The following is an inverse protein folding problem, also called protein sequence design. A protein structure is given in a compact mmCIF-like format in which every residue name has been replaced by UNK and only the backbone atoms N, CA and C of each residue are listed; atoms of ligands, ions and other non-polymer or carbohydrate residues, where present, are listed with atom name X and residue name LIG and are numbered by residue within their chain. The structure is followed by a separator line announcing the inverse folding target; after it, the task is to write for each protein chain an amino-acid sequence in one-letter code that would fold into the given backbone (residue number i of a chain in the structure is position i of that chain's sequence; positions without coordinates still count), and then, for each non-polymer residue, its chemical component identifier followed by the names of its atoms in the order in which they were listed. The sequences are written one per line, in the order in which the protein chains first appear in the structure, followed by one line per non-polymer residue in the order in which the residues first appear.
data_IF_013810134153
#
_entry.id   IF_013810134153
#
_cell.length_a   1.000
_cell.length_b   1.000
_cell.length_c   1.000
_cell.angle_alpha   90.00
_cell.angle_beta   90.00
_cell.angle_gamma   90.00
#
_symmetry.space_group_name_H-M   'P 1'
#
loop_
_entity.id
_entity.type
_entity.pdbx_description
1 polymer ?
#
# COMPACT_ATOMS: atom_id res chain seq x y z
N UNK A 1 69.35 11.46 70.25
CA UNK A 1 69.28 10.00 70.03
C UNK A 1 67.75 10.07 69.89
N UNK A 2 67.59 9.34 68.65
CA UNK A 2 67.83 8.65 67.59
C UNK A 2 66.61 8.85 66.36
N UNK A 3 67.04 10.01 65.69
CA UNK A 3 67.32 8.79 64.00
C UNK A 3 65.94 7.97 63.81
N UNK A 4 65.72 8.35 62.63
CA UNK A 4 64.86 7.43 61.84
C UNK A 4 63.12 7.62 61.31
N UNK A 5 62.70 7.18 60.05
CA UNK A 5 63.39 7.04 58.72
C UNK A 5 62.19 7.25 58.09
N UNK A 6 62.35 7.42 56.74
CA UNK A 6 61.60 8.09 55.32
C UNK A 6 60.47 6.72 54.73
N UNK A 7 59.73 7.42 54.31
CA UNK A 7 59.17 6.25 53.11
C UNK A 7 57.94 6.85 52.48
N UNK A 8 58.44 7.52 50.97
CA UNK A 8 58.26 7.31 49.68
C UNK A 8 56.87 6.71 49.04
N UNK A 9 56.10 7.14 48.50
CA UNK A 9 55.27 6.59 47.57
C UNK A 9 54.02 7.16 46.96
N UNK A 10 53.56 7.54 46.54
CA UNK A 10 53.61 7.28 44.73
C UNK A 10 52.56 8.05 43.78
N UNK A 11 53.13 8.45 42.88
CA UNK A 11 52.22 9.03 41.84
C UNK A 11 51.41 8.70 41.11
N UNK A 12 50.03 9.54 41.03
CA UNK A 12 49.23 9.09 40.61
C UNK A 12 48.58 10.48 39.46
N UNK A 13 49.10 10.66 38.96
CA UNK A 13 48.47 12.52 38.07
C UNK A 13 48.70 12.08 36.41
N UNK A 14 49.50 11.23 35.69
CA UNK A 14 49.88 11.17 34.51
C UNK A 14 48.83 10.58 33.70
N UNK A 15 47.50 9.62 34.17
CA UNK A 15 47.08 8.58 33.40
C UNK A 15 45.88 8.94 33.16
N UNK A 16 44.89 10.33 33.89
CA UNK A 16 44.08 10.77 33.92
C UNK A 16 44.05 11.70 32.76
N UNK A 17 44.89 12.87 32.54
CA UNK A 17 44.90 13.78 31.63
C UNK A 17 44.95 13.03 29.99
N UNK A 18 45.27 11.63 30.16
CA UNK A 18 45.25 11.11 28.98
C UNK A 18 44.57 10.35 28.38
N UNK A 19 43.34 9.82 29.39
CA UNK A 19 42.55 9.09 29.09
C UNK A 19 40.92 9.94 28.89
N UNK A 20 41.41 11.20 29.85
CA UNK A 20 39.89 12.02 29.50
C UNK A 20 40.25 12.90 27.93
N UNK A 21 41.77 12.78 27.50
CA UNK A 21 41.89 13.86 26.14
C UNK A 21 41.10 12.11 25.28
N UNK A 22 41.87 10.79 25.54
CA UNK A 22 41.13 10.10 24.44
C UNK A 22 39.54 9.73 24.55
N UNK A 23 38.92 10.16 25.44
CA UNK A 23 37.64 10.43 25.58
C UNK A 23 36.64 11.26 25.18
N UNK A 24 38.00 12.46 25.03
CA UNK A 24 37.03 13.69 24.49
C UNK A 24 37.17 13.59 22.93
N UNK A 25 38.47 13.15 22.56
CA UNK A 25 38.92 12.75 21.23
C UNK A 25 37.67 11.53 20.76
N UNK A 26 37.18 10.67 20.82
CA UNK A 26 36.68 9.12 20.54
C UNK A 26 34.93 10.16 20.60
N UNK A 27 34.82 11.49 21.69
CA UNK A 27 33.38 11.78 21.68
C UNK A 27 32.99 12.80 20.18
N UNK A 28 34.40 13.60 20.21
CA UNK A 28 34.36 14.25 18.91
C UNK A 28 34.12 13.20 17.44
N UNK A 29 34.80 12.68 17.39
CA UNK A 29 34.65 11.78 16.38
C UNK A 29 33.21 10.67 16.71
N UNK A 30 32.82 10.00 17.27
CA UNK A 30 31.11 9.87 17.17
C UNK A 30 30.45 10.91 16.93
N UNK A 31 30.36 12.29 17.67
CA UNK A 31 29.64 13.27 16.88
C UNK A 31 29.61 14.00 15.54
N UNK A 32 30.83 13.79 15.00
CA UNK A 32 30.85 13.89 13.32
C UNK A 32 30.38 12.76 12.58
N UNK A 33 30.72 11.64 13.07
CA UNK A 33 30.33 10.33 12.36
C UNK A 33 28.39 10.45 12.48
N UNK A 34 27.66 10.73 13.71
CA UNK A 34 26.43 10.79 13.69
C UNK A 34 25.95 12.08 12.96
N UNK A 35 26.49 13.46 12.79
CA UNK A 35 26.41 14.60 11.60
C UNK A 35 26.17 14.06 10.62
N UNK A 36 27.61 13.79 10.14
CA UNK A 36 27.65 13.02 8.86
C UNK A 36 26.29 12.08 8.59
N UNK A 37 26.35 11.05 8.76
CA UNK A 37 24.69 10.43 9.17
C UNK A 37 23.46 10.92 9.04
N UNK A 38 23.17 12.07 10.08
CA UNK A 38 22.26 12.29 9.70
C UNK A 38 21.64 13.77 8.80
N UNK A 39 23.11 13.90 7.98
CA UNK A 39 23.13 14.42 6.46
C UNK A 39 23.26 13.91 5.15
N UNK A 40 24.11 12.77 4.89
CA UNK A 40 23.64 11.77 4.18
C UNK A 40 22.14 11.23 4.63
N UNK A 41 21.67 10.89 5.08
CA UNK A 41 20.05 10.47 5.64
C UNK A 41 19.10 11.83 4.56
N UNK A 42 19.31 12.77 5.13
CA UNK A 42 18.62 13.91 4.88
C UNK A 42 18.68 14.22 3.10
N UNK A 43 20.00 13.82 2.71
CA UNK A 43 20.21 13.53 1.36
C UNK A 43 19.76 12.80 0.75
N UNK A 44 19.65 11.40 1.24
CA UNK A 44 18.96 10.53 0.36
C UNK A 44 17.62 11.09 0.75
N UNK A 45 16.59 11.02 1.50
CA UNK A 45 15.64 11.50 1.39
C UNK A 45 15.23 12.70 0.46
N UNK A 46 15.90 13.68 -0.03
CA UNK A 46 15.60 14.36 -0.74
C UNK A 46 15.44 13.60 -2.40
N UNK A 47 15.99 12.74 -1.91
CA UNK A 47 16.17 12.06 -3.63
C UNK A 47 15.29 10.68 -3.92
N UNK A 48 14.88 10.65 -2.96
CA UNK A 48 13.40 9.57 -2.90
C UNK A 48 12.69 9.85 -4.05
N UNK A 49 11.87 11.22 -4.49
CA UNK A 49 11.16 11.25 -5.10
C UNK A 49 12.06 11.45 -6.89
N UNK A 50 13.16 11.28 -7.32
CA UNK A 50 13.44 11.19 -7.92
C UNK A 50 13.71 9.46 -8.67
N UNK A 51 14.15 8.59 -7.32
CA UNK A 51 13.78 7.12 -7.28
C UNK A 51 12.63 6.34 -7.80
N UNK A 52 11.64 7.28 -7.18
CA UNK A 52 10.08 7.05 -7.27
C UNK A 52 9.69 7.02 -9.14
N UNK A 53 10.20 8.45 -9.58
CA UNK A 53 9.99 8.80 -11.13
C UNK A 53 10.94 7.63 -11.87
N UNK A 54 12.20 7.38 -11.63
CA UNK A 54 12.94 6.50 -12.07
C UNK A 54 12.34 4.90 -12.04
N UNK A 55 11.50 4.49 -11.01
CA UNK A 55 11.02 3.34 -10.93
C UNK A 55 9.88 3.40 -11.76
N UNK A 56 8.89 4.48 -12.21
CA UNK A 56 8.20 4.51 -13.16
C UNK A 56 8.46 4.75 -14.31
N UNK A 57 9.46 5.10 -14.94
CA UNK A 57 9.93 5.19 -16.25
C UNK A 57 10.78 4.24 -16.70
N UNK A 58 11.33 3.14 -15.59
CA UNK A 58 12.20 2.07 -16.27
C UNK A 58 10.81 0.78 -16.17
N UNK A 59 9.68 0.93 -15.77
CA UNK A 59 8.36 0.18 -15.62
C UNK A 59 7.93 0.17 -17.24
N UNK A 60 7.10 1.53 -17.72
CA UNK A 60 7.17 2.28 -18.74
C UNK A 60 7.96 1.47 -19.78
N UNK A 61 9.22 1.62 -19.69
CA UNK A 61 10.36 1.09 -20.92
C UNK A 61 10.59 -0.88 -20.45
N UNK A 62 9.81 -1.01 -19.44
CA UNK A 62 10.06 -2.35 -19.58
C UNK A 62 11.04 -3.19 -18.81
N UNK A 63 11.57 -2.00 -18.21
CA UNK A 63 13.07 -2.42 -17.25
C UNK A 63 12.71 -2.67 -16.09
N UNK A 64 12.27 -3.86 -16.16
CA UNK A 64 11.66 -4.45 -14.68
C UNK A 64 12.75 -4.31 -13.70
N UNK A 65 13.53 -5.27 -13.78
CA UNK A 65 15.18 -4.96 -12.82
C UNK A 65 15.24 -4.06 -12.41
N UNK A 66 15.56 -2.64 -12.71
CA UNK A 66 15.94 -1.05 -12.88
C UNK A 66 14.48 -0.69 -11.92
N UNK A 67 13.25 -1.19 -12.41
CA UNK A 67 12.23 -0.35 -11.63
C UNK A 67 12.16 -1.30 -10.35
N UNK A 68 12.28 -2.60 -10.31
CA UNK A 68 12.02 -2.85 -8.81
C UNK A 68 13.20 -2.65 -7.89
N UNK A 69 13.98 -2.44 -8.40
CA UNK A 69 15.89 -1.61 -7.87
C UNK A 69 15.14 0.01 -7.40
N UNK A 70 14.48 0.40 -8.41
CA UNK A 70 14.37 2.01 -7.83
C UNK A 70 13.27 1.73 -6.65
N UNK A 71 11.82 1.07 -6.86
CA UNK A 71 10.66 1.57 -6.09
C UNK A 71 11.35 0.68 -4.78
N UNK A 72 12.26 -0.46 -4.96
CA UNK A 72 13.01 -0.67 -3.46
C UNK A 72 13.33 0.01 -2.23
N UNK A 73 14.70 0.75 -2.98
CA UNK A 73 15.62 1.85 -2.83
C UNK A 73 14.52 3.08 -2.18
N UNK A 74 13.54 2.99 -2.89
CA UNK A 74 12.93 4.41 -2.47
C UNK A 74 12.24 3.72 -0.87
N UNK A 75 12.02 2.58 -0.98
CA UNK A 75 10.41 2.21 0.01
C UNK A 75 11.76 2.25 1.52
N UNK A 76 12.92 1.60 1.38
CA UNK A 76 14.31 1.18 2.11
C UNK A 76 14.29 2.57 2.62
N UNK A 77 14.79 4.35 1.85
CA UNK A 77 14.71 5.45 2.49
C UNK A 77 14.14 5.83 2.89
N UNK A 78 12.66 5.42 2.63
CA UNK A 78 11.79 5.39 3.85
C UNK A 78 10.99 5.04 4.98
N UNK A 79 11.66 3.59 5.08
CA UNK A 79 11.75 2.56 6.35
C UNK A 79 12.73 2.90 7.01
N UNK A 80 14.37 3.77 6.74
CA UNK A 80 15.48 3.99 7.67
C UNK A 80 14.59 5.74 7.71
N UNK A 81 13.81 6.67 7.15
CA UNK A 81 13.16 7.69 7.92
C UNK A 81 12.90 7.79 8.84
N UNK A 82 11.87 6.79 8.34
CA UNK A 82 10.72 6.81 10.02
C UNK A 82 11.18 5.80 11.05
N UNK A 83 12.46 5.18 11.17
CA UNK A 83 12.87 4.10 11.73
C UNK A 83 11.84 2.93 12.29
N UNK A 84 11.18 2.23 11.10
CA UNK A 84 9.87 1.75 11.32
C UNK A 84 10.90 0.16 11.52
N UNK A 85 10.19 -0.51 12.62
CA UNK A 85 10.49 -2.20 13.00
C UNK A 85 10.89 -3.43 12.09
N UNK A 86 11.29 -4.39 12.31
CA UNK A 86 11.36 -5.56 11.22
C UNK A 86 10.00 -5.91 11.27
N UNK A 87 9.47 -5.77 9.46
CA UNK A 87 8.08 -5.60 9.13
C UNK A 87 7.57 -4.39 8.86
N UNK A 88 8.32 -3.68 8.00
CA UNK A 88 8.62 -2.52 7.03
C UNK A 88 8.02 -1.78 7.21
N UNK A 89 7.49 -0.63 6.79
CA UNK A 89 6.52 0.43 6.71
C UNK A 89 5.33 0.34 6.67
N UNK A 90 4.34 1.32 7.38
CA UNK A 90 2.94 0.98 8.17
C UNK A 90 2.69 2.43 7.69
N UNK A 91 1.25 2.70 7.17
CA UNK A 91 0.70 4.25 7.71
C UNK A 91 0.39 4.61 9.02
N UNK A 92 0.34 3.83 10.23
CA UNK A 92 0.39 4.56 11.69
C UNK A 92 2.01 5.11 11.62
N UNK A 93 3.08 5.34 11.06
CA UNK A 93 4.08 6.18 10.70
C UNK A 93 3.91 7.45 10.34
N UNK A 94 3.09 7.72 9.40
CA UNK A 94 2.51 8.75 8.96
C UNK A 94 1.61 9.49 9.33
N UNK A 95 1.87 10.46 9.25
CA UNK A 95 0.68 12.15 9.47
C UNK A 95 -0.37 12.01 8.51
N UNK A 96 -1.55 11.15 8.75
CA UNK A 96 -2.61 12.07 7.39
C UNK A 96 -2.36 13.36 7.09
N UNK A 97 -2.40 14.08 7.67
CA UNK A 97 -2.45 15.47 7.01
C UNK A 97 -1.06 16.30 6.48
N UNK A 98 -0.04 15.37 6.91
CA UNK A 98 0.98 16.35 6.17
C UNK A 98 1.91 15.51 5.30
N UNK A 99 1.46 14.18 5.56
CA UNK A 99 2.50 12.65 4.62
C UNK A 99 1.48 12.36 3.57
N UNK A 100 0.20 12.80 3.29
CA UNK A 100 -0.86 12.14 2.44
C UNK A 100 -0.39 12.00 0.82
N UNK A 101 0.13 12.81 0.48
CA UNK A 101 1.46 12.72 -0.61
C UNK A 101 2.32 11.75 -0.82
N UNK A 102 3.13 11.61 0.26
CA UNK A 102 4.11 10.38 0.84
C UNK A 102 2.72 9.27 0.37
N UNK A 103 2.10 8.90 1.56
CA UNK A 103 1.75 7.71 1.34
C UNK A 103 0.77 7.30 0.04
N UNK A 104 0.24 8.26 -0.70
CA UNK A 104 -0.30 8.01 -1.85
C UNK A 104 0.77 7.82 -2.87
N UNK A 105 2.09 8.38 -2.88
CA UNK A 105 3.34 7.39 -4.00
C UNK A 105 4.03 6.25 -3.11
N UNK A 106 3.52 5.88 -1.71
CA UNK A 106 4.15 4.85 -1.53
C UNK A 106 3.33 3.49 -1.49
N UNK A 107 1.62 3.91 -1.75
CA UNK A 107 0.55 2.78 -2.16
C UNK A 107 0.81 2.82 -3.52
N UNK A 108 1.33 3.74 -4.57
CA UNK A 108 1.16 3.88 -6.08
C UNK A 108 2.84 3.09 -6.34
N UNK A 109 3.63 3.03 -5.21
CA UNK A 109 4.89 2.24 -5.65
C UNK A 109 4.63 0.39 -5.39
N UNK A 110 3.45 0.35 -4.11
CA UNK A 110 3.15 -1.01 -4.19
C UNK A 110 2.72 -1.61 -4.99
N UNK A 111 1.41 -1.05 -5.82
CA UNK A 111 0.63 -1.04 -6.76
C UNK A 111 1.81 -1.79 -7.84
N UNK A 112 2.57 -0.92 -8.12
CA UNK A 112 3.45 -1.24 -9.65
C UNK A 112 4.38 -2.34 -9.32
N UNK A 113 5.01 -2.74 -7.94
CA UNK A 113 5.53 -3.91 -7.78
C UNK A 113 4.55 -5.18 -7.76
N UNK A 114 3.27 -4.84 -7.14
CA UNK A 114 2.59 -6.10 -7.40
C UNK A 114 1.94 -6.42 -8.82
N UNK A 115 1.95 -5.74 -9.72
CA UNK A 115 1.83 -5.79 -11.40
C UNK A 115 2.98 -6.50 -11.60
N UNK A 116 4.50 -5.84 -11.38
CA UNK A 116 5.88 -6.58 -12.04
C UNK A 116 5.84 -7.83 -11.38
N UNK A 117 5.60 -8.20 -10.31
CA UNK A 117 5.49 -9.93 -9.23
C UNK A 117 4.14 -10.57 -9.83
N UNK A 118 3.36 -9.95 -10.04
CA UNK A 118 2.31 -10.95 -10.78
C UNK A 118 2.77 -11.56 -12.14
N UNK A 119 3.62 -11.55 -12.56
CA UNK A 119 4.19 -12.12 -14.13
C UNK A 119 5.62 -12.68 -13.82
N UNK A 120 6.08 -12.47 -12.78
CA UNK A 120 7.42 -13.05 -12.94
C UNK A 120 7.58 -14.78 -11.80
N UNK A 121 8.16 -15.65 -12.12
CA UNK A 121 7.43 -16.98 -12.48
C UNK A 121 8.73 -17.04 -10.49
N UNK A 122 8.01 -17.99 -9.95
CA UNK A 122 8.28 -18.34 -8.50
C UNK A 122 8.46 -16.71 -7.15
N UNK A 123 7.86 -15.84 -7.83
CA UNK A 123 7.99 -14.97 -6.38
C UNK A 123 6.67 -14.49 -6.46
N UNK A 124 5.45 -15.41 -6.08
CA UNK A 124 4.26 -15.47 -5.46
C UNK A 124 4.32 -14.78 -4.02
N UNK A 125 5.29 -15.40 -3.39
CA UNK A 125 5.29 -14.54 -1.93
C UNK A 125 5.56 -13.30 -1.94
N UNK A 126 6.09 -12.27 -3.07
CA UNK A 126 6.44 -10.67 -3.03
C UNK A 126 5.97 -10.37 -3.56
N UNK A 127 4.73 -10.93 -4.56
CA UNK A 127 3.67 -10.59 -5.22
C UNK A 127 2.91 -10.19 -3.79
N UNK A 128 1.83 -11.23 -3.24
CA UNK A 128 1.43 -11.44 -2.09
C UNK A 128 1.72 -10.66 -1.48
N UNK A 129 3.45 -9.87 -0.61
CA UNK A 129 3.39 -9.16 0.49
C UNK A 129 2.86 -7.98 -0.22
N UNK A 130 2.97 -7.43 -1.80
CA UNK A 130 3.41 -6.22 -2.26
C UNK A 130 1.72 -5.37 -2.12
N UNK A 131 0.91 -6.91 -2.73
CA UNK A 131 -0.48 -6.50 -3.17
C UNK A 131 -1.26 -6.23 -1.29
N UNK A 132 -0.81 -6.63 -0.64
CA UNK A 132 -1.34 -6.62 0.94
C UNK A 132 -0.86 -5.08 1.25
N UNK A 133 0.78 -5.11 1.18
CA UNK A 133 0.72 -3.54 1.66
C UNK A 133 0.15 -2.65 0.70
N UNK A 134 -0.35 -2.69 -0.21
CA UNK A 134 -1.16 -1.67 -1.17
C UNK A 134 -2.27 -1.98 -0.21
N UNK A 135 -2.67 -2.76 -0.48
CA UNK A 135 -4.09 -2.27 0.39
C UNK A 135 -3.84 -2.26 1.71
N UNK A 136 -2.86 -1.83 2.93
CA UNK A 136 -3.08 -1.39 4.07
C UNK A 136 -2.51 -0.06 4.00
N UNK A 137 -1.76 0.46 2.62
CA UNK A 137 -1.77 1.75 2.34
C UNK A 137 -3.15 2.58 1.93
N UNK A 138 -3.76 1.82 1.31
CA UNK A 138 -4.70 2.71 0.54
C UNK A 138 -6.00 2.14 1.14
N UNK A 139 -6.72 1.20 2.12
CA UNK A 139 -7.52 1.32 2.79
C UNK A 139 -7.68 2.47 3.97
N UNK A 140 -9.03 2.95 3.68
CA UNK A 140 -9.93 3.98 4.90
C UNK A 140 -9.14 5.54 3.97
N UNK A 141 -7.81 5.56 3.29
CA UNK A 141 -7.41 7.02 2.57
C UNK A 141 -8.14 7.62 1.77
N UNK A 142 -8.72 9.01 1.63
CA UNK A 142 -8.81 9.55 0.56
C UNK A 142 -8.70 9.34 -1.05
N UNK A 143 -7.61 8.93 -1.30
CA UNK A 143 -7.45 8.12 -2.62
C UNK A 143 -8.07 6.53 -2.85
N UNK A 144 -8.56 6.33 -1.80
CA UNK A 144 -9.12 4.77 -1.73
C UNK A 144 -9.91 4.85 -2.74
N UNK A 145 -10.76 5.66 -3.38
CA UNK A 145 -11.98 5.21 -4.51
C UNK A 145 -11.03 5.21 -6.15
N UNK A 146 -10.04 6.12 -6.14
CA UNK A 146 -9.10 6.34 -7.29
C UNK A 146 -8.24 4.76 -7.50
N UNK A 147 -7.50 5.00 -6.26
CA UNK A 147 -6.86 3.26 -6.50
C UNK A 147 -7.35 2.31 -6.53
N UNK A 148 -8.69 1.91 -5.84
CA UNK A 148 -9.67 0.83 -6.41
C UNK A 148 -10.40 0.98 -7.75
N UNK A 149 -10.24 2.12 -8.33
CA UNK A 149 -10.96 2.48 -9.85
C UNK A 149 -9.54 1.87 -10.77
N UNK A 150 -8.50 1.92 -10.64
CA UNK A 150 -6.87 1.41 -11.05
C UNK A 150 -7.02 -0.21 -11.01
N UNK A 151 -7.26 -0.65 -9.92
CA UNK A 151 -7.17 -2.06 -9.78
C UNK A 151 -8.31 -2.40 -10.24
N UNK A 152 -9.47 -2.36 -10.44
CA UNK A 152 -10.43 -2.59 -11.28
C UNK A 152 -10.00 -2.82 -12.64
N UNK A 153 -9.86 -1.53 -13.10
CA UNK A 153 -9.31 -1.54 -14.95
C UNK A 153 -8.02 -2.80 -14.75
N UNK A 154 -7.42 -2.81 -13.96
CA UNK A 154 -5.81 -3.97 -14.52
C UNK A 154 -6.89 -5.24 -14.38
N UNK A 155 -7.46 -5.44 -13.58
CA UNK A 155 -8.59 -7.02 -13.46
C UNK A 155 -9.13 -6.73 -14.88
N UNK A 156 -9.71 -6.30 -15.90
CA UNK A 156 -10.29 -6.12 -16.58
C UNK A 156 -9.80 -6.17 -18.16
N UNK A 157 -8.67 -5.60 -17.85
CA UNK A 157 -7.95 -5.15 -19.29
C UNK A 157 -6.56 -5.76 -19.11
N UNK A 158 -5.68 -5.99 -17.83
CA UNK A 158 -4.44 -6.55 -17.74
C UNK A 158 -4.25 -7.78 -17.94
N UNK A 159 -5.20 -8.78 -18.02
CA UNK A 159 -5.37 -10.22 -17.76
C UNK A 159 -4.43 -10.80 -16.79
N UNK A 160 -4.56 -10.07 -15.24
CA UNK A 160 -3.73 -10.99 -14.45
C UNK A 160 -3.38 -12.29 -14.26
N UNK A 161 -2.68 -12.90 -13.80
CA UNK A 161 -1.95 -14.27 -13.34
C UNK A 161 -2.82 -14.84 -11.94
N UNK A 162 -2.76 -13.43 -11.20
CA UNK A 162 -3.34 -14.07 -9.81
C UNK A 162 -4.46 -13.14 -9.75
N UNK A 163 -5.60 -13.54 -11.35
CA UNK A 163 -6.52 -12.61 -11.00
C UNK A 163 -7.87 -12.84 -9.20
N UNK A 164 -7.38 -13.79 -8.93
CA UNK A 164 -8.57 -14.30 -7.57
C UNK A 164 -7.80 -13.22 -6.66
N UNK A 165 -6.26 -13.24 -6.42
CA UNK A 165 -5.77 -12.14 -5.41
C UNK A 165 -6.17 -10.81 -5.93
N UNK A 166 -6.09 -10.53 -6.75
CA UNK A 166 -6.56 -9.11 -7.19
C UNK A 166 -8.18 -8.67 -7.14
N UNK A 167 -9.07 -10.26 -7.29
CA UNK A 167 -10.25 -9.56 -6.94
C UNK A 167 -10.68 -9.42 -5.49
N UNK A 168 -9.53 -10.02 -4.74
CA UNK A 168 -9.86 -10.43 -3.02
C UNK A 168 -9.31 -8.88 -2.63
N UNK A 169 -8.35 -8.79 -2.92
CA UNK A 169 -7.67 -6.79 -2.78
C UNK A 169 -8.76 -5.85 -3.48
N UNK A 170 -9.52 -5.95 -4.33
CA UNK A 170 -10.35 -5.19 -4.89
C UNK A 170 -12.55 -4.97 -3.91
N UNK A 171 -12.18 -6.61 -3.48
CA UNK A 171 -13.20 -6.73 -2.80
C UNK A 171 -13.19 -5.67 -1.08
N UNK A 172 -11.28 -6.00 -0.76
CA UNK A 172 -11.09 -5.66 0.72
C UNK A 172 -11.27 -3.87 0.53
N UNK A 173 -10.60 -3.38 -0.72
CA UNK A 173 -11.16 -1.47 -0.77
C UNK A 173 -12.00 -1.67 -1.10
N UNK A 174 -13.38 -1.90 -1.69
CA UNK A 174 -14.24 -1.48 -1.78
C UNK A 174 -15.80 -1.67 -1.31
N UNK A 175 -15.33 -2.57 0.30
CA UNK A 175 -15.82 -3.19 1.25
C UNK A 175 -17.24 -3.90 0.25
N UNK A 176 -17.74 -5.21 1.23
CA UNK A 176 -18.44 -6.20 0.88
C UNK A 176 -19.39 -6.31 0.58
N UNK A 177 -20.42 -5.24 0.35
CA UNK A 177 -21.74 -5.25 0.20
C UNK A 177 -22.06 -5.39 -1.22
N UNK A 178 -21.51 -5.56 -1.81
CA UNK A 178 -22.30 -6.22 -3.21
C UNK A 178 -21.27 -7.90 -4.02
N UNK A 179 -21.29 -8.91 -3.60
CA UNK A 179 -20.79 -10.03 -3.67
C UNK A 179 -20.49 -10.26 -5.40
N UNK A 180 -21.77 -10.16 -5.88
CA UNK A 180 -22.26 -10.79 -6.94
C UNK A 180 -21.70 -9.94 -7.78
N UNK A 181 -22.02 -8.26 -8.07
CA UNK A 181 -21.44 -8.05 -9.16
C UNK A 181 -19.46 -7.74 -9.06
N UNK A 182 -19.17 -7.79 -7.56
CA UNK A 182 -17.62 -8.03 -7.43
C UNK A 182 -16.98 -9.19 -7.90
N UNK A 183 -18.12 -9.94 -8.03
CA UNK A 183 -17.43 -11.29 -8.55
C UNK A 183 -17.38 -11.11 -10.07
N UNK A 184 -17.90 -10.49 -10.93
CA UNK A 184 -18.26 -10.11 -11.95
C UNK A 184 -17.29 -8.86 -12.71
N UNK A 185 -16.66 -8.38 -11.62
CA UNK A 185 -15.75 -6.97 -11.83
C UNK A 185 -15.18 -6.80 -13.65
N UNK A 186 -14.71 -8.09 -13.92
CA UNK A 186 -13.76 -8.50 -15.07
C UNK A 186 -14.52 -8.55 -15.97
N UNK A 187 -15.78 -8.72 -16.12
CA UNK A 187 -17.02 -8.43 -17.46
C UNK A 187 -18.20 -7.26 -17.24
N UNK A 188 -18.14 -6.91 -16.39
CA UNK A 188 -19.48 -5.42 -16.10
C UNK A 188 -18.83 -4.40 -16.36
N UNK A 189 -19.46 -3.40 -17.20
CA UNK A 189 -19.06 -2.11 -17.67
C UNK A 189 -18.92 -1.28 -16.19
N UNK A 190 -18.32 -0.41 -16.81
CA UNK A 190 -17.26 0.61 -15.74
C UNK A 190 -18.16 1.46 -14.71
N UNK A 191 -19.37 1.82 -15.21
CA UNK A 191 -20.23 2.25 -14.14
C UNK A 191 -21.11 1.45 -13.70
N UNK A 192 -21.34 -0.20 -14.00
CA UNK A 192 -22.74 -1.19 -12.99
C UNK A 192 -22.24 -0.94 -11.39
N UNK A 193 -20.82 -1.15 -11.27
CA UNK A 193 -20.53 -1.50 -10.25
C UNK A 193 -21.11 -0.66 -8.95
N UNK A 194 -20.96 1.09 -9.29
CA UNK A 194 -21.08 2.47 -8.96
C UNK A 194 -22.80 2.42 -8.85
N UNK A 195 -22.94 2.29 -9.86
CA UNK A 195 -24.85 2.58 -9.88
C UNK A 195 -25.54 1.64 -8.91
N UNK A 196 -25.20 0.31 -9.37
CA UNK A 196 -26.14 -0.40 -7.81
C UNK A 196 -25.44 -0.22 -6.87
N UNK A 197 -24.33 0.16 -6.32
CA UNK A 197 -24.01 0.61 -5.16
C UNK A 197 -25.20 1.87 -4.57
N UNK A 198 -24.87 3.02 -5.84
CA UNK A 198 -25.64 4.22 -5.63
C UNK A 198 -26.77 4.13 -4.92
N UNK A 199 -27.42 3.05 -6.31
CA UNK A 199 -28.88 2.56 -5.69
C UNK A 199 -29.10 2.11 -4.63
N UNK A 200 -28.38 1.33 -4.42
CA UNK A 200 -28.33 0.40 -2.94
C UNK A 200 -28.64 1.37 -1.46
N UNK A 201 -27.52 2.62 -1.92
CA UNK A 201 -27.22 3.26 -0.82
C UNK A 201 -28.20 4.58 -0.77
N UNK A 202 -28.54 5.16 -1.77
CA UNK A 202 -29.96 6.43 -2.00
C UNK A 202 -31.30 5.57 -2.22
N UNK A 203 -31.66 4.60 -2.66
CA UNK A 203 -33.16 4.08 -2.56
C UNK A 203 -33.49 2.91 -2.05
N UNK A 204 -32.52 1.91 -1.53
CA UNK A 204 -32.88 0.45 -0.93
C UNK A 204 -32.86 0.95 0.57
N UNK A 205 -31.59 1.57 1.36
CA UNK A 205 -31.59 1.79 2.55
C UNK A 205 -32.79 2.93 2.89
N UNK A 206 -33.42 3.52 2.04
CA UNK A 206 -34.03 4.65 2.53
C UNK A 206 -35.51 3.84 2.94
N UNK A 207 -35.73 2.59 2.95
CA UNK A 207 -36.92 1.71 3.17
C UNK A 207 -36.71 0.72 4.25
N UNK A 208 -37.88 0.03 4.81
CA UNK A 208 -37.67 -0.75 5.56
C UNK A 208 -37.64 -2.38 4.39
N UNK A 209 -38.57 -2.25 3.20
CA UNK A 209 -37.96 -3.32 2.64
C UNK A 209 -36.92 -3.43 1.86
N UNK A 210 -36.87 -2.57 1.02
CA UNK A 210 -35.29 -2.31 0.59
C UNK A 210 -34.13 -2.20 1.76
N UNK A 211 -33.88 -2.29 2.87
CA UNK A 211 -32.95 -2.35 3.86
C UNK A 211 -33.65 -3.98 4.02
N UNK A 212 -34.79 -4.93 4.39
CA UNK A 212 -34.15 -5.97 4.35
C UNK A 212 -34.10 -6.78 3.00
N UNK A 213 -34.10 -6.43 1.47
CA UNK A 213 -34.03 -6.67 0.76
C UNK A 213 -32.33 -6.77 0.25
N UNK A 214 -31.46 -6.22 1.07
CA UNK A 214 -30.03 -5.72 1.33
C UNK A 214 -29.79 -6.52 2.04
N UNK A 215 -30.08 -7.31 3.31
CA UNK A 215 -29.67 -7.51 3.98
C UNK A 215 -30.23 -9.57 3.78
N UNK A 216 -31.32 -9.94 2.99
CA UNK A 216 -30.82 -10.52 2.42
C UNK A 216 -30.23 -11.36 1.23
N UNK A 217 -29.78 -9.98 0.20
CA UNK A 217 -29.09 -10.19 -0.68
C UNK A 217 -27.47 -10.58 -0.01
N UNK A 218 -27.05 -9.96 1.14
CA UNK A 218 -25.74 -9.86 1.76
C UNK A 218 -25.81 -11.63 2.04
N UNK A 219 -26.58 -11.89 2.64
CA UNK A 219 -26.64 -13.02 3.06
C UNK A 219 -26.73 -14.45 2.11
N UNK A 220 -27.32 -14.05 0.89
CA UNK A 220 -27.39 -15.20 -0.03
C UNK A 220 -26.09 -15.16 -0.83
N UNK A 221 -25.90 -14.07 -1.31
CA UNK A 221 -24.96 -13.43 -2.20
C UNK A 221 -23.43 -14.24 -2.15
N UNK A 222 -22.70 -14.46 -1.41
CA UNK A 222 -21.60 -14.40 -0.85
C UNK A 222 -21.12 -16.55 -1.84
N UNK A 223 -22.50 -17.49 -1.32
CA UNK A 223 -22.33 -18.66 -2.11
C UNK A 223 -22.43 -18.35 -3.37
N UNK A 224 -23.55 -17.61 -3.46
CA UNK A 224 -23.26 -17.41 -5.61
C UNK A 224 -22.28 -16.80 -6.11
N UNK A 225 -21.68 -15.29 -5.42
CA UNK A 225 -20.50 -14.86 -6.35
C UNK A 225 -19.44 -16.00 -6.04
N UNK A 226 -19.18 -16.90 -5.31
CA UNK A 226 -17.87 -18.48 -5.36
C UNK A 226 -17.86 -19.17 -6.40
N UNK A 227 -20.00 -19.48 -6.66
CA UNK A 227 -20.02 -20.42 -7.23
C UNK A 227 -19.69 -19.95 -9.16
N UNK A 228 -20.29 -18.38 -9.00
CA UNK A 228 -20.08 -17.44 -10.56
C UNK A 228 -18.58 -17.47 -10.77
N UNK A 229 -17.49 -17.38 -9.49
CA UNK A 229 -16.12 -16.92 -9.91
C UNK A 229 -15.58 -18.60 -10.50
N UNK A 230 -16.36 -19.60 -10.23
CA UNK A 230 -15.87 -20.77 -11.00
C UNK A 230 -16.75 -21.10 -12.36
N UNK A 231 -17.62 -20.16 -12.52
CA UNK A 231 -18.03 -20.59 -13.79
C UNK A 231 -17.47 -20.10 -15.20
N UNK A 232 -17.57 -21.25 -16.73
CA UNK A 232 -17.16 -20.88 -17.62
C UNK A 232 -17.01 -18.69 -17.67
N UNK A 233 -16.45 -18.59 -18.76
CA UNK A 233 -16.43 -17.13 -18.96
C UNK A 233 -17.57 -16.89 -20.16
N UNK A 234 -18.07 -17.99 -20.61
CA UNK A 234 -19.51 -17.37 -21.57
C UNK A 234 -20.83 -17.16 -19.85
N UNK A 235 -20.92 -17.77 -19.28
CA UNK A 235 -21.63 -17.92 -18.56
C UNK A 235 -21.51 -16.59 -17.61
N UNK A 236 -20.11 -16.36 -17.28
CA UNK A 236 -19.84 -14.54 -16.60
C UNK A 236 -20.40 -13.77 -17.60
N UNK A 237 -20.18 -14.06 -18.79
CA UNK A 237 -20.32 -12.45 -19.62
C UNK A 237 -21.90 -12.63 -19.55
N UNK A 238 -22.83 -13.77 -19.54
CA UNK A 238 -24.32 -13.38 -19.85
C UNK A 238 -24.34 -12.84 -18.36
N UNK A 239 -24.21 -13.35 -17.01
CA UNK A 239 -24.70 -12.27 -16.08
C UNK A 239 -24.07 -11.17 -15.90
N UNK A 240 -22.53 -11.02 -16.57
CA UNK A 240 -22.59 -9.53 -16.23
C UNK A 240 -23.00 -8.79 -17.05
N UNK A 241 -23.74 -9.00 -18.67
CA UNK A 241 -24.36 -8.21 -19.59
C UNK A 241 -25.97 -7.90 -18.87
N UNK A 242 -26.23 -9.11 -18.36
CA UNK A 242 -27.85 -9.01 -17.25
C UNK A 242 -27.33 -8.17 -16.54
N UNK A 243 -26.72 -8.04 -15.28
CA UNK A 243 -26.49 -6.36 -14.40
C UNK A 243 -25.98 -5.82 -15.06
N UNK A 244 -25.20 -5.20 -16.27
CA UNK A 244 -25.05 -3.67 -17.12
C UNK A 244 -26.69 -3.66 -17.82
N UNK A 245 -27.47 -4.35 -17.78
CA UNK A 245 -29.06 -3.97 -18.17
C UNK A 245 -29.53 -3.52 -16.73
N UNK A 246 -29.80 -4.12 -16.09
CA UNK A 246 -30.34 -3.47 -14.75
C UNK A 246 -29.31 -2.34 -14.59
N UNK A 247 -28.25 -2.19 -14.14
CA UNK A 247 -27.56 -1.25 -13.69
C UNK A 247 -28.31 0.19 -14.97
N UNK A 248 -28.47 -0.20 -16.22
CA UNK A 248 -28.73 0.98 -16.88
C UNK A 248 -29.90 1.26 -16.79
N UNK A 249 -30.76 0.21 -16.42
CA UNK A 249 -32.49 0.53 -16.24
C UNK A 249 -32.52 1.66 -14.61
N UNK A 250 -31.97 0.96 -13.87
CA UNK A 250 -31.58 2.36 -12.70
C UNK A 250 -31.30 3.54 -13.03
N UNK A 251 -29.91 3.56 -14.03
CA UNK A 251 -29.25 4.77 -13.89
C UNK A 251 -30.72 5.66 -15.03
N UNK A 252 -30.92 5.04 -15.96
CA UNK A 252 -32.12 5.82 -16.71
C UNK A 252 -33.53 6.19 -16.01
N UNK A 253 -33.49 5.74 -14.84
CA UNK A 253 -34.60 6.01 -14.01
C UNK A 253 -33.83 7.24 -12.90
N UNK A 254 -33.04 7.34 -12.60
CA UNK A 254 -32.67 8.59 -12.24
C UNK A 254 -32.76 9.74 -13.12
N UNK A 255 -33.61 10.81 -12.84
CA UNK A 255 -33.26 12.12 -13.75
C UNK A 255 -31.99 12.55 -13.82
N UNK A 256 -31.67 12.82 -14.92
CA UNK A 256 -30.28 14.25 -14.88
C UNK A 256 -30.29 15.08 -14.09
N UNK A 257 -29.60 14.74 -12.25
CA UNK A 257 -29.15 15.91 -11.29
C UNK A 257 -28.14 16.37 -12.82
N UNK A 258 -28.69 17.27 -13.42
CA UNK A 258 -27.97 18.79 -13.85
C UNK A 258 -27.02 19.01 -12.50
N UNK A 259 -25.70 19.14 -13.09
CA UNK A 259 -24.56 19.53 -12.07
C UNK A 259 -24.86 21.30 -12.35
#
# INVERSE_FOLDING_TARGET
MSQGDSGKGGGGGSGSKLDQMKEGMRSKIQESIDRAYAEHKHELFKRRIDLARQGVRNFELKRMVEAVKAFETYLTILHDWKGAPEGGLNPSYFDIKKDLPEMLLISGIYWDLAKLFDRTRNKEREFRHYIEKFIVFTKGMPYQPVASETLRKYIRNDKPVHKDVFKSAYRTLTGSNCFIATSLVDVCDDGTIHALRDYRDSVLLRSLPGCLAVVVYQKVSPPIAWALDRMPEIVRALAGRSLDRVARGILGKSNPVTF
#
